data_IF_179823131354
#
_entry.id   IF_179823131354
#
_cell.length_a   1.000
_cell.length_b   1.000
_cell.length_c   1.000
_cell.angle_alpha   90.00
_cell.angle_beta   90.00
_cell.angle_gamma   90.00
#
_symmetry.space_group_name_H-M   'P 1'
#
loop_
_entity.id
_entity.type
_entity.pdbx_description
1 polymer ?
#
# COMPACT_ATOMS: atom_id res chain seq x y z
N UNK A 1 10.94 18.12 3.60
CA UNK A 1 11.83 16.47 3.80
C UNK A 1 11.50 15.55 2.48
N UNK A 2 12.02 14.40 1.96
CA UNK A 2 11.68 13.37 0.56
C UNK A 2 10.83 12.56 1.80
N UNK A 3 9.77 12.97 1.69
CA UNK A 3 9.40 10.81 2.07
C UNK A 3 9.66 9.79 1.39
N UNK A 4 9.92 8.82 2.16
CA UNK A 4 9.89 7.41 1.31
C UNK A 4 8.99 6.56 1.47
N UNK A 5 7.74 6.49 0.33
CA UNK A 5 6.95 5.40 0.15
C UNK A 5 7.33 4.07 -0.70
N UNK A 6 7.35 2.99 0.26
CA UNK A 6 7.20 1.76 -0.19
C UNK A 6 6.26 1.09 -0.93
N UNK A 7 6.21 0.66 -2.10
CA UNK A 7 5.15 0.29 -2.98
C UNK A 7 5.34 -1.08 -3.01
N UNK A 8 4.59 -1.65 -3.01
CA UNK A 8 4.29 -3.33 -3.06
C UNK A 8 3.07 -3.72 -4.13
N UNK A 9 3.70 -4.26 -5.26
CA UNK A 9 2.24 -4.27 -6.16
C UNK A 9 2.33 -6.23 -5.63
N UNK A 10 1.20 -6.10 -5.18
CA UNK A 10 0.56 -7.33 -4.88
C UNK A 10 -0.33 -8.56 -6.02
N UNK A 11 -0.02 -7.85 -7.32
CA UNK A 11 0.22 -8.68 -8.43
C UNK A 11 1.25 -8.70 -9.32
N UNK A 12 1.51 -9.79 -9.73
CA UNK A 12 3.15 -9.51 -10.25
C UNK A 12 3.06 -9.31 -11.89
N UNK A 13 1.84 -8.99 -12.44
CA UNK A 13 1.37 -8.43 -13.81
C UNK A 13 1.10 -7.36 -13.86
N UNK A 14 1.52 -6.62 -13.07
CA UNK A 14 0.28 -5.07 -13.22
C UNK A 14 1.50 -4.24 -13.75
N UNK A 15 0.87 -3.37 -14.49
CA UNK A 15 1.23 -2.66 -15.28
C UNK A 15 2.01 -1.44 -14.80
N UNK A 16 3.22 -0.66 -15.52
CA UNK A 16 3.81 0.41 -15.32
C UNK A 16 2.94 1.75 -15.50
N UNK A 17 2.16 1.84 -14.44
CA UNK A 17 1.52 3.16 -13.93
C UNK A 17 3.04 3.75 -13.59
N UNK A 18 2.83 5.35 -14.06
CA UNK A 18 3.91 6.84 -13.57
C UNK A 18 3.83 7.06 -12.28
N UNK A 19 4.63 6.74 -10.84
CA UNK A 19 4.01 7.14 -9.71
C UNK A 19 4.81 8.55 -9.57
N UNK A 20 4.60 9.49 -8.59
CA UNK A 20 5.18 10.94 -8.64
C UNK A 20 6.75 10.34 -8.05
N UNK A 21 7.42 11.10 -7.83
CA UNK A 21 8.81 10.89 -7.51
C UNK A 21 9.05 10.02 -6.00
N UNK A 22 8.68 10.63 -5.14
CA UNK A 22 8.37 10.30 -3.78
C UNK A 22 7.88 8.89 -3.13
N UNK A 23 7.69 8.12 -4.63
CA UNK A 23 7.79 6.35 -4.56
C UNK A 23 9.19 6.37 -4.28
N UNK A 24 10.41 5.85 -3.71
CA UNK A 24 11.41 5.51 -3.78
C UNK A 24 11.82 4.18 -3.89
N UNK A 25 10.74 3.04 -3.72
CA UNK A 25 11.09 1.34 -4.19
C UNK A 25 10.00 1.20 -4.64
N UNK A 26 10.01 0.46 -5.58
CA UNK A 26 8.61 -0.17 -6.10
C UNK A 26 9.08 -2.37 -5.97
N UNK A 27 8.46 -2.95 -5.22
CA UNK A 27 8.58 -3.80 -4.97
C UNK A 27 7.39 -4.61 -5.67
N UNK A 28 8.05 -5.97 -6.41
CA UNK A 28 7.10 -6.63 -7.75
C UNK A 28 6.27 -7.36 -7.14
N UNK A 29 6.53 -8.01 -5.72
CA UNK A 29 5.82 -9.05 -4.60
C UNK A 29 5.84 -8.83 -3.53
N UNK A 30 4.86 -9.03 -3.22
CA UNK A 30 4.54 -9.10 -1.12
C UNK A 30 5.69 -9.52 -0.06
N UNK A 31 6.85 -10.37 -0.97
CA UNK A 31 7.59 -10.84 -0.02
C UNK A 31 8.82 -10.48 0.05
N UNK A 32 9.27 -9.37 -1.21
CA UNK A 32 10.38 -8.34 -1.52
C UNK A 32 10.05 -7.21 -0.77
N UNK A 33 8.69 -6.92 -0.26
CA UNK A 33 8.44 -5.28 -0.04
C UNK A 33 8.48 -5.45 1.33
N UNK A 34 8.21 -7.16 2.56
CA UNK A 34 8.13 -7.50 3.40
C UNK A 34 9.65 -8.10 4.30
N UNK A 35 10.32 -8.15 2.81
CA UNK A 35 11.72 -8.32 3.43
C UNK A 35 12.57 -7.06 3.51
N UNK A 36 12.05 -5.73 2.70
CA UNK A 36 12.95 -4.76 2.75
C UNK A 36 12.31 -3.91 3.94
N UNK A 37 11.06 -3.80 4.20
CA UNK A 37 10.76 -3.49 5.27
C UNK A 37 11.08 -3.64 6.58
N UNK A 38 11.31 -5.30 6.98
CA UNK A 38 12.61 -6.10 8.06
C UNK A 38 13.68 -4.91 8.09
N UNK A 39 14.19 -4.30 7.10
CA UNK A 39 15.66 -4.32 7.04
C UNK A 39 15.89 -2.41 6.83
N UNK A 40 14.99 -2.00 6.41
CA UNK A 40 14.60 -0.38 6.15
C UNK A 40 13.41 0.31 6.60
N UNK A 41 13.70 1.25 6.87
CA UNK A 41 12.66 2.00 7.24
C UNK A 41 11.66 3.07 6.41
N UNK A 42 10.03 3.22 6.86
CA UNK A 42 9.82 3.68 5.26
C UNK A 42 8.71 4.54 6.35
N UNK A 43 8.59 6.28 5.77
CA UNK A 43 7.44 7.15 5.94
C UNK A 43 5.92 6.50 5.26
N UNK A 44 5.78 5.81 4.59
CA UNK A 44 4.41 5.14 4.54
C UNK A 44 4.60 3.49 3.87
N UNK A 45 3.59 2.71 3.37
CA UNK A 45 3.56 1.77 2.65
C UNK A 45 2.35 2.02 1.90
N UNK A 46 2.87 1.52 0.32
CA UNK A 46 1.45 1.46 -0.39
C UNK A 46 1.52 0.26 -1.08
N UNK A 47 0.13 -0.54 -0.70
CA UNK A 47 -0.07 -2.05 -1.32
C UNK A 47 -0.89 -1.90 -2.22
N UNK A 48 -0.44 -1.75 -3.96
CA UNK A 48 -1.19 -1.58 -5.13
C UNK A 48 -1.80 -3.03 -5.14
N UNK A 49 -2.92 -3.09 -5.66
CA UNK A 49 -4.16 -4.40 -6.08
C UNK A 49 -4.20 -4.45 -7.18
N UNK A 50 -3.83 -5.26 -8.38
CA UNK A 50 -4.34 -4.93 -9.52
C UNK A 50 -4.81 -6.43 -9.89
N UNK A 51 -6.50 -6.66 -10.58
CA UNK A 51 -7.31 -7.69 -10.34
C UNK A 51 -8.12 -8.52 -9.65
N UNK A 52 -8.47 -9.32 -9.09
CA UNK A 52 -9.56 -9.90 -8.65
C UNK A 52 -8.48 -10.86 -7.43
N UNK A 53 -8.00 -9.89 -6.88
CA UNK A 53 -7.12 -10.46 -5.63
C UNK A 53 -8.56 -10.39 -4.49
N UNK A 54 -8.91 -11.23 -3.72
CA UNK A 54 -9.58 -11.56 -2.67
C UNK A 54 -9.55 -10.72 -1.93
N UNK A 55 -10.27 -9.78 -1.02
CA UNK A 55 -9.55 -8.82 0.32
C UNK A 55 -9.28 -9.56 1.21
N UNK A 56 -8.91 -10.96 1.59
CA UNK A 56 -8.35 -11.80 2.60
C UNK A 56 -6.79 -11.64 2.49
N UNK A 57 -6.39 -11.20 1.09
CA UNK A 57 -4.89 -11.28 0.72
C UNK A 57 -4.05 -10.28 1.18
N UNK A 58 -5.30 -9.02 1.21
CA UNK A 58 -4.72 -7.37 1.49
C UNK A 58 -4.59 -7.32 2.78
N UNK A 59 -5.43 -8.30 3.47
CA UNK A 59 -5.72 -8.18 5.14
C UNK A 59 -4.37 -8.75 5.61
N UNK A 60 -4.30 -10.40 4.99
CA UNK A 60 -3.08 -11.26 5.54
C UNK A 60 -1.75 -9.81 5.22
N UNK A 61 -1.14 -9.30 4.34
CA UNK A 61 -0.06 -8.64 3.79
C UNK A 61 -0.03 -7.38 4.85
N UNK A 62 -1.68 -6.70 5.04
CA UNK A 62 -1.45 -5.50 6.20
C UNK A 62 -1.47 -6.26 7.75
N UNK A 63 -1.43 -7.23 7.90
CA UNK A 63 -1.32 -7.62 9.22
C UNK A 63 0.13 -8.06 9.68
N UNK A 64 1.09 -8.60 8.35
CA UNK A 64 1.92 -8.46 8.02
C UNK A 64 3.22 -7.65 8.17
N UNK A 65 2.82 -6.60 7.70
CA UNK A 65 3.38 -5.49 7.78
C UNK A 65 3.40 -4.41 9.24
N UNK A 66 1.72 -4.46 9.30
CA UNK A 66 1.87 -3.73 11.08
C UNK A 66 2.83 -4.82 11.97
N UNK A 67 2.96 -5.94 12.12
CA UNK A 67 3.96 -6.62 12.78
C UNK A 67 4.96 -5.86 12.44
N UNK A 68 5.61 -5.95 11.49
CA UNK A 68 7.17 -5.48 10.86
C UNK A 68 7.25 -4.34 11.42
N UNK A 69 6.20 -3.47 11.25
CA UNK A 69 6.77 -1.87 10.99
C UNK A 69 4.74 -1.44 11.79
N UNK A 70 5.12 -1.47 12.90
CA UNK A 70 3.65 -1.54 13.46
C UNK A 70 3.35 0.31 13.55
N UNK A 71 3.92 0.91 13.42
CA UNK A 71 4.23 3.00 13.38
C UNK A 71 3.85 3.19 11.97
N UNK A 72 4.06 2.60 11.08
CA UNK A 72 4.56 2.69 9.86
C UNK A 72 2.70 3.11 9.23
N UNK A 73 2.43 4.00 8.78
CA UNK A 73 1.10 4.19 8.12
C UNK A 73 1.10 3.20 6.66
N UNK A 74 -0.20 2.46 6.24
CA UNK A 74 -0.68 1.50 4.90
C UNK A 74 -1.67 2.10 4.00
N UNK A 75 -1.66 2.40 2.87
CA UNK A 75 -2.27 2.52 1.87
C UNK A 75 -2.61 1.40 1.35
N UNK A 76 -4.04 1.07 0.88
CA UNK A 76 -4.20 -0.20 0.21
C UNK A 76 -5.21 0.84 -1.34
N UNK A 77 -4.94 0.41 -2.23
CA UNK A 77 -4.93 0.90 -3.59
C UNK A 77 -5.18 -0.92 -4.52
N UNK A 78 -6.91 0.22 -4.77
CA UNK A 78 -7.08 -1.37 -5.25
C UNK A 78 -8.60 -0.59 -5.93
N UNK A 79 -8.50 -0.86 -7.89
CA UNK A 79 -9.26 -0.36 -8.52
C UNK A 79 -10.60 -1.04 -8.80
N UNK A 80 -10.66 -2.34 -8.56
CA UNK A 80 -11.91 -2.86 -8.30
C UNK A 80 -12.24 -3.36 -6.81
N UNK A 81 -12.31 -2.77 -5.49
CA UNK A 81 -12.45 -2.79 -4.53
C UNK A 81 -13.94 -2.23 -4.33
N UNK A 82 -14.48 -3.20 -3.84
CA UNK A 82 -15.89 -2.98 -3.04
C UNK A 82 -15.59 -2.12 -1.97
N UNK A 83 -16.90 -0.96 -1.87
CA UNK A 83 -16.95 -0.53 -0.62
C UNK A 83 -16.96 -1.22 0.67
N UNK A 84 -17.64 -2.11 0.59
CA UNK A 84 -17.34 -3.12 2.02
C UNK A 84 -16.22 -3.54 2.28
N UNK A 85 -15.58 -3.61 1.16
CA UNK A 85 -13.66 -4.70 1.26
C UNK A 85 -12.92 -3.06 1.58
N UNK A 86 -12.96 -2.14 2.03
CA UNK A 86 -12.81 -0.69 1.64
C UNK A 86 -13.05 -0.75 3.38
N UNK A 87 -14.15 -0.71 3.67
CA UNK A 87 -14.84 -0.03 5.13
C UNK A 87 -13.78 -1.35 5.78
N UNK A 88 -13.93 -2.33 5.40
CA UNK A 88 -13.39 -3.51 6.93
C UNK A 88 -12.16 -3.24 6.74
N UNK A 89 -11.18 -2.64 5.69
CA UNK A 89 -9.66 -2.62 5.39
C UNK A 89 -9.65 -0.96 6.39
N UNK A 90 -10.30 -0.26 6.27
CA UNK A 90 -10.07 1.14 7.37
C UNK A 90 -10.36 0.58 8.95
N UNK A 91 -11.11 -0.14 8.97
CA UNK A 91 -11.36 -0.97 10.24
C UNK A 91 -10.22 -1.32 10.86
N UNK A 92 -8.93 -2.48 9.92
CA UNK A 92 -7.90 -2.85 9.99
C UNK A 92 -6.76 -1.56 10.31
N UNK A 93 -6.86 -0.43 9.91
CA UNK A 93 -6.15 0.78 10.02
C UNK A 93 -5.24 0.70 8.88
N UNK A 94 -5.95 0.34 8.13
CA UNK A 94 -5.46 0.66 6.21
C UNK A 94 -6.04 2.19 6.08
N UNK A 95 -5.78 2.51 5.21
CA UNK A 95 -6.16 3.85 4.07
C UNK A 95 -6.05 3.35 3.25
N UNK A 96 -8.04 2.60 2.58
CA UNK A 96 -8.14 2.15 1.34
C UNK A 96 -8.18 3.40 0.12
N UNK A 97 -7.95 2.83 -0.83
CA UNK A 97 -7.63 3.95 -1.96
C UNK A 97 -8.69 3.52 -2.98
N UNK A 98 -9.56 4.75 -3.15
CA UNK A 98 -10.45 3.46 -4.10
C UNK A 98 -10.70 4.45 -6.15
N UNK A 99 -9.88 5.29 -6.13
CA UNK A 99 -10.43 6.30 -7.06
C UNK A 99 -8.55 6.09 -7.72
N UNK A 100 -8.27 5.57 -9.08
CA UNK A 100 -6.93 6.47 -10.02
C UNK A 100 -6.69 7.78 -9.95
N UNK A 101 -8.17 8.18 -9.59
CA UNK A 101 -7.63 9.63 -9.75
C UNK A 101 -7.08 10.59 -8.45
N UNK A 102 -7.51 10.12 -7.47
CA UNK A 102 -7.76 10.42 -6.44
C UNK A 102 -5.66 10.62 -5.67
N UNK A 103 -5.54 12.12 -5.83
CA UNK A 103 -3.92 12.45 -5.69
C UNK A 103 -3.59 11.65 -4.64
N UNK A 104 -3.01 10.49 -4.95
CA UNK A 104 -2.33 9.66 -3.93
C UNK A 104 -1.28 10.19 -3.20
N UNK A 105 -0.40 11.00 -3.67
CA UNK A 105 0.78 11.78 -3.18
C UNK A 105 -0.14 12.82 -1.94
N UNK A 106 -1.09 13.47 -2.17
CA UNK A 106 -1.82 14.52 -0.84
C UNK A 106 -2.46 13.57 -0.40
N UNK A 107 -2.85 12.19 -0.36
CA UNK A 107 -3.44 11.04 0.49
C UNK A 107 -2.31 10.80 1.25
N UNK A 108 -1.41 10.23 1.07
CA UNK A 108 -0.21 9.67 1.81
C UNK A 108 0.53 11.33 2.68
N UNK A 109 0.37 11.92 2.05
CA UNK A 109 1.00 13.22 2.74
C UNK A 109 0.53 13.28 3.97
N UNK A 110 -1.16 13.53 3.94
CA UNK A 110 -2.10 13.72 5.01
C UNK A 110 -1.85 12.45 5.93
N UNK A 111 -1.55 11.26 5.55
CA UNK A 111 -1.32 10.31 6.39
C UNK A 111 -0.19 9.83 7.55
N UNK A 112 0.78 10.67 6.69
CA UNK A 112 2.22 10.62 6.89
C UNK A 112 2.05 11.77 7.95
N UNK A 113 1.28 12.78 8.61
CA UNK A 113 1.32 13.97 9.12
C UNK A 113 1.71 13.66 10.33
#
# INVERSE_FOLDING_TARGET
>A
MTKRVLRINADSQAGHQTLPPIFETICRNPAEGLKLLAHETFDAVLIEIEGPIVGSRAQDLLEQIQRLAPQTPVAIRDSEMAVSDALRLARFGAYPVIDPGDDLATLLSEAIT
#
